data_IF_426043276870
#
_entry.id   IF_426043276870
#
_cell.length_a   1.000
_cell.length_b   1.000
_cell.length_c   1.000
_cell.angle_alpha   90.00
_cell.angle_beta   90.00
_cell.angle_gamma   90.00
#
_symmetry.space_group_name_H-M   'P 1'
#
loop_
_entity.id
_entity.type
_entity.pdbx_description
1 polymer ?
#
# COMPACT_ATOMS: atom_id res chain seq x y z
N UNK A 1 -17.63 11.98 10.02
CA UNK A 1 -18.71 10.53 10.27
C UNK A 1 -17.98 9.66 8.93
N UNK A 2 -17.22 8.29 9.94
CA UNK A 2 -17.25 7.52 8.45
C UNK A 2 -18.31 6.53 7.69
N UNK A 3 -18.44 6.67 6.55
CA UNK A 3 -19.11 5.90 5.71
C UNK A 3 -19.07 4.81 4.89
N UNK A 4 -20.02 3.97 4.97
CA UNK A 4 -19.76 2.63 4.41
C UNK A 4 -19.21 3.10 2.93
N UNK A 5 -19.21 3.70 2.21
CA UNK A 5 -18.62 4.19 1.04
C UNK A 5 -16.86 4.78 1.33
N UNK A 6 -16.63 5.28 2.18
CA UNK A 6 -15.70 5.83 2.39
C UNK A 6 -14.48 4.25 2.57
N UNK A 7 -15.33 3.60 3.81
CA UNK A 7 -13.95 1.84 3.77
C UNK A 7 -13.99 1.15 2.80
N UNK A 8 -15.03 1.28 2.13
CA UNK A 8 -15.23 0.16 0.30
C UNK A 8 -14.32 0.93 -0.24
N UNK A 9 -13.89 2.57 -0.69
CA UNK A 9 -13.08 2.56 -0.99
C UNK A 9 -11.46 2.87 -1.07
N UNK A 10 -11.98 2.87 0.41
CA UNK A 10 -10.34 2.66 0.97
C UNK A 10 -9.84 1.39 0.71
N UNK A 11 -10.68 0.02 0.67
CA UNK A 11 -10.27 -1.15 0.39
C UNK A 11 -9.92 -1.24 -0.94
N UNK A 12 -10.98 -1.07 -1.90
CA UNK A 12 -10.13 -0.72 -3.28
C UNK A 12 -8.69 -0.24 -3.14
N UNK A 13 -8.52 0.83 -2.45
CA UNK A 13 -7.21 1.44 -3.01
C UNK A 13 -6.12 0.69 -2.73
N UNK A 14 -7.08 0.33 -0.86
CA UNK A 14 -5.67 -0.95 -0.59
C UNK A 14 -5.17 -2.19 -1.43
N UNK A 15 -6.27 -2.76 -2.05
CA UNK A 15 -5.87 -3.49 -3.16
C UNK A 15 -4.94 -3.61 -4.20
N UNK A 16 -5.52 -2.05 -5.05
CA UNK A 16 -4.66 -1.77 -5.77
C UNK A 16 -3.50 -1.37 -4.98
N UNK A 17 -2.82 -1.06 -4.35
CA UNK A 17 -1.19 -0.59 -3.62
C UNK A 17 -0.98 -2.30 -3.50
N UNK A 18 -1.55 -2.91 -3.00
CA UNK A 18 -0.99 -4.67 -2.67
C UNK A 18 -0.66 -5.09 -3.70
N UNK A 19 -1.48 -4.77 -4.90
CA UNK A 19 -1.17 -5.47 -6.30
C UNK A 19 0.21 -4.86 -6.70
N UNK A 20 0.26 -3.29 -6.96
CA UNK A 20 1.17 -2.63 -7.47
C UNK A 20 2.40 -3.16 -7.27
N UNK A 21 2.50 -3.58 -5.53
CA UNK A 21 3.79 -3.74 -5.14
C UNK A 21 4.09 -5.32 -5.48
N UNK A 22 3.30 -6.14 -5.30
CA UNK A 22 3.75 -7.34 -5.67
C UNK A 22 4.76 -7.57 -5.12
N UNK A 23 5.50 -8.79 -6.01
CA UNK A 23 6.70 -8.98 -5.31
C UNK A 23 7.67 -8.21 -5.02
N UNK A 24 7.56 -7.33 -5.27
CA UNK A 24 8.81 -6.32 -5.56
C UNK A 24 9.23 -5.47 -4.16
N UNK A 25 10.48 -4.26 -4.00
CA UNK A 25 10.47 -3.66 -3.15
C UNK A 25 10.46 -2.00 -4.43
N UNK A 26 9.24 -1.37 -3.88
CA UNK A 26 9.04 -0.33 -4.71
C UNK A 26 8.56 0.81 -3.88
N UNK A 27 8.79 2.50 -4.31
CA UNK A 27 8.99 3.26 -3.99
C UNK A 27 7.77 3.67 -3.90
N UNK A 28 6.68 4.74 -2.98
CA UNK A 28 5.71 5.25 -3.13
C UNK A 28 5.27 6.02 -4.51
N UNK A 29 6.23 6.58 -5.34
CA UNK A 29 6.45 7.60 -5.92
C UNK A 29 5.77 6.70 -7.53
N UNK A 30 6.24 5.51 -7.26
CA UNK A 30 6.34 4.14 -8.46
C UNK A 30 4.90 3.39 -8.36
N UNK A 31 4.43 3.72 -7.05
CA UNK A 31 3.40 2.99 -6.69
C UNK A 31 2.31 3.85 -7.35
N UNK A 32 2.23 5.40 -6.85
CA UNK A 32 1.51 6.33 -7.37
C UNK A 32 0.92 6.04 -8.92
N UNK A 33 2.25 5.83 -9.55
CA UNK A 33 2.12 5.85 -11.02
C UNK A 33 1.42 4.70 -11.62
N UNK A 34 1.58 3.68 -10.83
CA UNK A 34 1.34 2.23 -11.31
C UNK A 34 -0.36 2.07 -11.23
N UNK A 35 -0.65 2.68 -10.61
CA UNK A 35 -2.55 2.94 -9.93
C UNK A 35 -3.35 3.84 -9.99
N UNK A 36 -2.06 5.01 -10.80
CA UNK A 36 -2.67 6.31 -10.84
C UNK A 36 -3.55 7.29 -9.92
N UNK A 37 -2.96 7.15 -8.91
CA UNK A 37 -3.38 7.96 -7.53
C UNK A 37 -2.31 8.84 -6.87
N UNK A 38 -2.16 9.74 -6.40
CA UNK A 38 -1.64 11.15 -6.21
C UNK A 38 -0.69 10.70 -4.98
N UNK A 39 0.62 10.53 -4.74
CA UNK A 39 1.06 10.29 -3.70
C UNK A 39 0.79 10.33 -2.65
N UNK A 40 -0.11 11.40 -2.11
CA UNK A 40 -0.34 11.90 -0.92
C UNK A 40 -1.51 10.59 -0.51
N UNK A 41 -2.12 10.40 -1.57
CA UNK A 41 -2.85 9.27 -1.49
C UNK A 41 -2.00 7.88 -1.00
N UNK A 42 -1.40 7.55 -2.00
CA UNK A 42 -0.62 6.41 -1.72
C UNK A 42 0.13 6.30 -0.36
N UNK A 43 0.60 7.40 0.52
CA UNK A 43 1.19 7.14 1.32
C UNK A 43 0.46 6.94 2.84
N UNK A 44 -1.18 7.48 2.27
CA UNK A 44 -1.81 7.11 3.33
C UNK A 44 -2.17 5.64 3.39
N UNK A 45 -2.22 5.11 2.60
CA UNK A 45 -2.67 3.92 1.87
C UNK A 45 -1.82 2.89 2.45
N UNK A 46 -0.32 3.33 2.24
CA UNK A 46 0.49 3.01 2.44
C UNK A 46 0.97 2.35 4.35
N UNK A 47 0.16 3.83 4.88
CA UNK A 47 0.62 3.97 6.21
C UNK A 47 -0.30 2.99 7.27
N UNK A 48 -1.64 2.75 6.64
CA UNK A 48 -2.50 2.16 6.88
C UNK A 48 -2.34 0.51 6.47
N UNK A 49 -1.69 0.68 5.48
CA UNK A 49 -1.63 -1.29 5.22
C UNK A 49 -0.01 -1.41 6.31
N UNK A 50 0.94 -0.46 6.81
CA UNK A 50 1.92 -0.75 7.43
C UNK A 50 1.33 -1.45 9.00
N UNK A 51 0.08 -0.34 9.26
CA UNK A 51 -0.17 -0.60 10.37
C UNK A 51 -1.00 -1.68 10.78
N UNK A 52 -1.51 -2.05 9.75
CA UNK A 52 -1.81 -3.66 9.35
C UNK A 52 -0.83 -4.76 9.19
N UNK A 53 0.11 -4.38 9.22
CA UNK A 53 1.36 -5.49 9.07
C UNK A 53 1.29 -6.19 7.53
N UNK A 54 0.69 -5.52 6.45
CA UNK A 54 0.58 -6.16 5.27
C UNK A 54 1.66 -5.56 4.50
N UNK A 55 2.64 -4.44 4.39
CA UNK A 55 3.43 -3.98 4.21
C UNK A 55 4.81 -3.98 5.15
N UNK A 56 6.04 -3.80 5.04
CA UNK A 56 6.79 -3.06 5.39
C UNK A 56 7.87 -2.15 4.61
N UNK A 57 8.36 -0.85 5.64
CA UNK A 57 9.04 -0.14 4.86
C UNK A 57 10.32 -0.62 5.29
N UNK A 58 11.02 -0.57 4.40
CA UNK A 58 12.91 -1.36 4.22
C UNK A 58 13.66 -0.72 4.56
N UNK A 59 13.83 0.91 4.66
CA UNK A 59 14.32 1.85 5.10
C UNK A 59 13.67 3.35 6.10
N UNK A 60 13.35 2.82 7.19
CA UNK A 60 11.81 3.91 7.86
C UNK A 60 13.04 4.90 8.03
N UNK A 61 14.53 4.91 8.49
CA UNK A 61 15.12 6.57 8.76
C UNK A 61 15.50 7.36 7.85
N UNK A 62 14.91 6.66 6.11
CA UNK A 62 14.72 7.57 5.39
C UNK A 62 14.07 8.57 5.36
N UNK A 63 14.16 9.20 4.90
CA UNK A 63 12.66 10.64 4.39
C UNK A 63 11.98 10.55 3.28
N UNK A 64 13.37 10.41 2.33
CA UNK A 64 13.22 10.39 0.77
C UNK A 64 13.41 9.19 0.68
N UNK A 65 12.92 8.94 -0.73
CA UNK A 65 13.26 7.62 -1.12
C UNK A 65 13.03 6.20 -0.22
N UNK A 66 11.80 6.24 0.50
CA UNK A 66 11.41 5.03 1.32
C UNK A 66 11.01 3.78 0.18
N UNK A 67 11.07 2.65 0.98
CA UNK A 67 10.91 1.54 -0.07
C UNK A 67 10.53 0.57 0.56
N UNK A 68 9.28 -0.02 0.08
CA UNK A 68 8.27 -0.50 1.10
C UNK A 68 8.08 -2.06 -0.06
N UNK A 69 7.77 -3.20 0.62
CA UNK A 69 7.72 -4.71 0.28
C UNK A 69 6.44 -5.32 1.18
N UNK A 70 6.07 -5.97 0.38
CA UNK A 70 4.80 -7.16 0.97
C UNK A 70 5.17 -8.05 2.36
N UNK A 71 4.54 -7.98 3.13
CA UNK A 71 4.67 -9.38 4.13
C UNK A 71 4.13 -10.45 3.65
N UNK A 72 4.73 -10.99 4.34
CA UNK A 72 3.68 -12.65 3.89
C UNK A 72 2.46 -12.88 4.09
N UNK A 73 2.01 -11.66 5.54
CA UNK A 73 0.47 -11.42 5.34
C UNK A 73 -0.08 -10.95 4.60
N UNK A 74 0.70 -9.64 3.77
CA UNK A 74 0.07 -8.80 2.52
C UNK A 74 0.14 -9.81 1.13
N UNK A 75 1.54 -10.78 1.06
CA UNK A 75 1.09 -11.55 -0.11
C UNK A 75 -0.11 -12.78 -0.20
N UNK A 76 -0.45 -13.33 1.15
CA UNK A 76 -1.63 -14.04 1.51
C UNK A 76 -2.96 -13.13 1.00
N UNK A 77 -2.62 -11.77 1.77
CA UNK A 77 -4.14 -11.06 1.48
C UNK A 77 -4.30 -10.92 -0.09
N UNK A 78 -3.15 -10.54 -0.99
CA UNK A 78 -3.38 -10.56 -2.44
C UNK A 78 -4.37 -12.14 -2.95
N UNK A 79 -3.50 -12.63 -2.42
CA UNK A 79 -3.58 -14.03 -2.97
C UNK A 79 -5.53 -14.73 -2.87
N UNK A 80 -5.65 -14.06 -1.75
CA UNK A 80 -6.50 -15.05 -0.99
C UNK A 80 -7.99 -13.64 -1.85
N UNK A 81 -7.81 -12.47 -2.48
CA UNK A 81 -8.31 -11.56 -2.79
C UNK A 81 -8.24 -11.07 -4.07
N UNK A 82 -6.84 -11.24 -4.53
CA UNK A 82 -6.63 -10.70 -5.95
C UNK A 82 -6.84 -12.30 -7.07
#
# INVERSE_FOLDING_TARGET
MINAISLIKSSEYRHKVLKAIGDEVIAPSEIARKVNLRLNHVSMVLTDLKDKKLVKCLNEETKKGRLYQLTELGKNAIAKYG
#
